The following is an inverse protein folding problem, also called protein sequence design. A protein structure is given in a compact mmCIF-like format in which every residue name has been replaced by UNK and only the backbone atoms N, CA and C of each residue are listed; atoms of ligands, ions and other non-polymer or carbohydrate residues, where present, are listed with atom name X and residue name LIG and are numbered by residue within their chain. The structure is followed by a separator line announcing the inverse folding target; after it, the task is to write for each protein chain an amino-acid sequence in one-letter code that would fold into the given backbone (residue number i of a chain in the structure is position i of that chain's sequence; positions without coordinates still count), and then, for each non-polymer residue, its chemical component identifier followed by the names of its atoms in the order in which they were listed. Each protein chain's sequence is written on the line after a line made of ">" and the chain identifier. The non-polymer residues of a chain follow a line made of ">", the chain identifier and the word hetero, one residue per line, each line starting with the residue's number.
data_IF_888582310349
#
_entry.id   IF_888582310349
#
_cell.length_a   1.000
_cell.length_b   1.000
_cell.length_c   1.000
_cell.angle_alpha   90.00
_cell.angle_beta   90.00
_cell.angle_gamma   90.00
#
_symmetry.space_group_name_H-M   'P 1'
#
loop_
_entity.id
_entity.type
_entity.pdbx_description
1 polymer ?
#
# COMPACT_ATOMS: atom_id res chain seq x y z
N UNK A 1 -5.35 7.82 -23.45
CA UNK A 1 -5.53 7.22 -22.46
C UNK A 1 -5.02 7.56 -21.40
N UNK A 2 -5.15 8.00 -20.19
CA UNK A 2 -4.20 8.08 -19.08
C UNK A 2 -4.05 6.82 -18.10
N UNK A 3 -2.83 6.04 -17.58
CA UNK A 3 -2.80 5.04 -16.72
C UNK A 3 -1.75 5.76 -15.54
N UNK A 4 -2.14 4.71 -14.21
CA UNK A 4 -1.26 4.82 -13.48
C UNK A 4 -0.17 4.19 -13.49
N UNK A 5 1.33 4.59 -12.89
CA UNK A 5 2.09 3.45 -12.61
C UNK A 5 2.58 3.44 -11.49
N UNK A 6 2.40 2.87 -10.49
CA UNK A 6 2.76 2.52 -9.11
C UNK A 6 4.41 1.72 -9.00
N UNK A 7 5.37 1.95 -8.37
CA UNK A 7 6.39 1.31 -7.89
C UNK A 7 6.15 1.32 -6.39
N UNK A 8 6.13 0.19 -6.07
CA UNK A 8 6.28 -0.79 -4.45
C UNK A 8 5.61 0.49 -3.34
N UNK A 9 3.94 0.56 -4.23
CA UNK A 9 3.05 2.05 -3.23
C UNK A 9 2.89 1.16 -1.80
N UNK A 10 2.97 1.70 -0.73
CA UNK A 10 2.32 1.44 0.17
C UNK A 10 1.11 1.91 0.39
N UNK A 11 -0.25 0.48 0.01
CA UNK A 11 -1.19 1.03 0.11
C UNK A 11 -2.15 0.71 1.05
N UNK A 12 -2.08 -0.27 1.58
CA UNK A 12 -2.30 -0.40 3.46
C UNK A 12 -1.21 -0.31 4.29
N UNK A 13 -1.68 0.41 5.19
CA UNK A 13 -0.90 0.99 6.98
C UNK A 13 -0.27 -0.62 7.75
N UNK A 14 -1.49 -1.11 7.18
CA UNK A 14 -1.54 -2.64 8.33
C UNK A 14 -0.43 -3.23 8.61
N UNK A 15 0.18 -3.09 7.00
CA UNK A 15 1.22 -4.11 6.82
C UNK A 15 1.17 -5.83 7.24
N UNK A 16 -0.46 -6.11 7.15
CA UNK A 16 -0.59 -7.68 7.40
C UNK A 16 -0.25 -8.39 6.06
N UNK A 17 -0.11 -9.71 5.96
CA UNK A 17 -0.43 -10.47 5.13
C UNK A 17 1.33 -11.21 4.89
N UNK A 18 1.43 -12.21 4.06
CA UNK A 18 2.82 -13.03 4.16
C UNK A 18 3.93 -12.32 3.52
N UNK A 19 3.51 -11.03 2.97
CA UNK A 19 4.72 -10.76 2.54
C UNK A 19 5.40 -10.22 4.05
N UNK A 20 4.75 -9.21 4.54
CA UNK A 20 4.87 -8.19 5.47
C UNK A 20 5.52 -9.59 6.75
N UNK A 21 5.23 -10.66 7.07
CA UNK A 21 5.59 -11.38 7.76
C UNK A 21 7.19 -12.06 7.40
N UNK A 22 7.29 -12.53 6.30
CA UNK A 22 8.35 -13.31 5.26
C UNK A 22 9.84 -11.37 5.15
N UNK A 23 9.21 -10.47 4.96
CA UNK A 23 10.02 -9.70 5.05
C UNK A 23 10.01 -8.48 6.37
N UNK A 24 9.78 -8.78 7.47
CA UNK A 24 9.38 -8.37 8.91
C UNK A 24 11.21 -7.66 9.11
N UNK A 25 11.71 -8.44 8.76
CA UNK A 25 13.57 -8.46 9.46
C UNK A 25 14.34 -7.53 8.32
N UNK A 26 13.81 -7.22 7.25
CA UNK A 26 14.61 -6.56 6.52
C UNK A 26 13.85 -7.30 4.65
N UNK A 27 13.53 -6.54 3.77
CA UNK A 27 14.17 -6.25 2.36
C UNK A 27 13.97 -5.03 1.64
N UNK A 28 15.28 -4.97 0.85
CA UNK A 28 15.65 -4.21 0.48
C UNK A 28 15.92 -2.35 1.62
N UNK A 29 16.20 -2.96 2.33
CA UNK A 29 16.64 -1.91 3.64
C UNK A 29 15.28 -1.41 4.42
N UNK A 30 14.22 -1.98 4.27
CA UNK A 30 12.90 -1.46 4.79
C UNK A 30 12.68 -2.64 5.69
N UNK A 31 12.24 -2.14 6.77
CA UNK A 31 11.46 -3.17 8.21
C UNK A 31 10.43 -2.67 8.41
N UNK A 32 9.65 -3.81 8.57
CA UNK A 32 7.88 -3.16 9.44
C UNK A 32 8.41 -1.98 10.17
N UNK A 33 9.24 -2.09 11.22
CA UNK A 33 9.42 -0.98 11.94
C UNK A 33 9.50 0.41 11.42
N UNK A 34 10.45 0.56 10.53
CA UNK A 34 10.87 1.39 9.75
C UNK A 34 9.25 1.92 8.84
N UNK A 35 8.79 1.34 8.11
CA UNK A 35 7.29 1.77 7.76
C UNK A 35 6.18 1.93 8.57
N UNK A 36 6.39 1.58 9.86
CA UNK A 36 5.22 2.11 11.15
C UNK A 36 5.51 3.55 11.54
N UNK A 37 6.88 3.96 11.68
CA UNK A 37 7.83 4.80 12.08
C UNK A 37 7.15 6.10 10.93
N UNK A 38 7.50 5.81 9.59
CA UNK A 38 7.58 7.14 8.61
C UNK A 38 5.60 6.49 8.20
N UNK A 39 4.70 6.20 8.50
CA UNK A 39 3.62 6.16 9.00
C UNK A 39 3.26 7.23 9.63
N UNK A 40 3.77 7.16 11.04
CA UNK A 40 3.52 7.82 11.81
C UNK A 40 4.72 9.25 12.26
N UNK A 41 5.43 9.36 10.99
CA UNK A 41 6.07 10.87 10.60
C UNK A 41 4.85 11.19 9.79
N UNK A 42 3.96 10.50 9.06
CA UNK A 42 3.66 11.63 7.58
C UNK A 42 1.95 11.89 8.54
N UNK A 43 1.53 11.35 9.24
CA UNK A 43 -0.07 11.03 9.76
C UNK A 43 0.28 12.53 10.84
N UNK A 44 -0.31 13.59 11.03
CA UNK A 44 -0.58 14.15 12.50
C UNK A 44 -1.05 13.31 14.03
N UNK A 45 -0.44 13.63 15.03
CA UNK A 45 -0.68 12.53 16.21
C UNK A 45 -2.12 12.11 16.62
N UNK A 46 -3.26 13.24 15.49
CA UNK A 46 -4.04 12.74 15.47
C UNK A 46 -4.50 12.23 14.37
N UNK A 47 -3.98 12.07 13.44
CA UNK A 47 -4.35 11.75 11.92
C UNK A 47 -4.82 9.71 11.77
N UNK A 48 -5.74 9.95 11.37
CA UNK A 48 -6.53 8.36 10.88
C UNK A 48 -5.59 7.52 9.92
N UNK A 49 -4.91 6.57 10.41
CA UNK A 49 -3.93 6.01 9.49
C UNK A 49 -4.66 5.18 8.58
N UNK A 50 -6.21 4.61 8.92
CA UNK A 50 -6.99 4.13 7.77
C UNK A 50 -7.79 4.93 7.16
N UNK A 51 -7.38 6.44 7.27
CA UNK A 51 -8.29 7.54 5.78
C UNK A 51 -7.37 7.02 4.63
N UNK A 52 -8.71 6.64 3.84
CA UNK A 52 -7.85 6.91 2.61
C UNK A 52 -7.15 7.31 1.77
N UNK A 53 -6.72 8.62 2.00
CA UNK A 53 -5.77 9.44 1.76
C UNK A 53 -4.25 9.13 1.87
N UNK A 54 -4.44 8.20 3.20
CA UNK A 54 -3.21 7.67 4.00
C UNK A 54 -3.04 6.19 3.65
N UNK A 55 -4.28 5.28 3.21
CA UNK A 55 -4.01 3.78 3.07
C UNK A 55 -5.41 4.00 1.70
N UNK A 56 -4.86 4.16 0.63
CA UNK A 56 -6.16 4.19 -0.47
C UNK A 56 -6.57 2.56 -0.70
N UNK A 57 -5.50 1.68 -0.01
CA UNK A 57 -5.62 0.39 0.17
C UNK A 57 -6.89 -0.11 0.85
N UNK A 58 -7.74 0.59 1.47
CA UNK A 58 -8.91 0.93 2.75
C UNK A 58 -9.94 1.61 2.11
N UNK A 59 -9.87 2.13 0.59
CA UNK A 59 -10.66 2.89 0.21
C UNK A 59 -12.41 1.82 -0.06
N UNK A 60 -13.11 2.48 0.35
CA UNK A 60 -14.79 1.87 -0.13
C UNK A 60 -14.96 1.50 -0.99
N UNK A 61 -14.42 2.50 -2.07
CA UNK A 61 -14.65 2.76 -3.64
C UNK A 61 -13.53 3.49 -4.50
N UNK A 62 -13.36 3.20 -5.61
CA UNK A 62 -12.03 3.67 -6.19
C UNK A 62 -12.60 4.32 -7.70
N UNK A 63 -13.88 4.58 -8.15
CA UNK A 63 -14.52 4.66 -9.34
C UNK A 63 -13.78 6.33 -9.95
N UNK A 64 -13.70 5.73 -11.33
CA UNK A 64 -12.69 7.36 -12.11
C UNK A 64 -11.20 6.94 -11.57
N UNK A 65 -10.53 6.09 -10.96
CA UNK A 65 -9.43 5.84 -11.03
C UNK A 65 -9.14 4.98 -12.55
N UNK A 66 -7.88 5.94 -13.24
CA UNK A 66 -7.66 4.93 -14.77
C UNK A 66 -6.48 3.68 -13.98
N UNK A 67 -6.53 2.56 -15.26
CA UNK A 67 -5.87 1.38 -14.86
C UNK A 67 -4.97 1.94 -14.22
N UNK A 68 -4.09 0.20 -13.01
CA UNK A 68 -3.06 0.40 -12.23
C UNK A 68 -2.29 -0.36 -12.42
N UNK A 69 -1.48 -0.63 -12.93
CA UNK A 69 -0.44 -1.71 -13.49
C UNK A 69 0.82 -1.19 -12.15
N UNK A 70 0.40 -2.64 -11.00
CA UNK A 70 1.31 -2.06 -9.80
C UNK A 70 2.42 -3.62 -9.78
N UNK A 71 3.81 -2.80 -9.75
CA UNK A 71 5.09 -3.73 -9.84
C UNK A 71 4.95 -4.19 -8.23
N UNK A 72 5.09 -5.60 -8.06
CA UNK A 72 5.65 -5.98 -6.70
C UNK A 72 6.54 -6.72 -6.66
N UNK A 73 8.25 -6.11 -6.54
CA UNK A 73 9.37 -6.83 -6.06
C UNK A 73 9.38 -7.10 -4.51
N UNK A 74 10.69 -8.01 -4.23
CA UNK A 74 10.91 -8.35 -2.65
C UNK A 74 10.64 -6.92 -1.54
N UNK A 75 9.76 -6.71 -0.86
CA UNK A 75 9.27 -5.71 -0.70
C UNK A 75 7.91 -6.01 0.82
N UNK A 76 7.76 -5.80 1.53
CA UNK A 76 6.81 -6.29 3.09
C UNK A 76 5.72 -5.81 2.43
N UNK A 77 5.08 -5.11 1.33
CA UNK A 77 4.45 -4.59 -0.16
C UNK A 77 3.78 -5.19 -0.74
N UNK A 78 3.91 -5.91 -1.08
CA UNK A 78 4.33 -7.12 -2.46
C UNK A 78 2.59 -7.49 -1.96
N UNK A 79 2.21 -7.95 -0.51
CA UNK A 79 0.80 -8.42 -0.96
C UNK A 79 -0.72 -6.85 -1.64
N UNK A 80 -0.06 -5.70 -0.59
CA UNK A 80 -1.31 -4.97 -0.94
C UNK A 80 -1.10 -4.57 -2.47
N UNK A 81 0.41 -4.55 -2.96
CA UNK A 81 0.36 -4.03 -4.26
C UNK A 81 -0.08 -4.79 -5.51
N UNK A 82 -0.08 -6.26 -5.01
CA UNK A 82 -0.39 -7.44 -5.99
C UNK A 82 -1.98 -7.20 -5.66
N UNK A 83 -2.61 -7.05 -4.80
CA UNK A 83 -4.11 -7.15 -4.64
C UNK A 83 -5.02 -5.80 -5.38
N UNK A 84 -3.92 -4.56 -5.16
CA UNK A 84 -4.33 -3.22 -6.07
C UNK A 84 -5.31 -3.77 -7.27
N UNK A 85 -4.40 -3.77 -8.67
CA UNK A 85 -4.98 -4.12 -9.72
C UNK A 85 -6.38 -4.63 -9.86
N UNK A 86 -6.69 -5.58 -8.54
CA UNK A 86 -7.95 -5.95 -8.40
C UNK A 86 -9.21 -5.52 -7.59
N UNK A 87 -8.62 -4.64 -7.02
CA UNK A 87 -9.50 -3.45 -6.75
C UNK A 87 -10.03 -2.63 -6.77
N UNK A 88 -9.10 -2.06 -7.67
CA UNK A 88 -9.36 -1.07 -9.24
C UNK A 88 -10.16 -1.72 -10.11
N UNK A 89 -10.34 -2.75 -10.29
CA UNK A 89 -11.14 -3.72 -11.83
C UNK A 89 -12.45 -3.54 -10.84
N UNK A 90 -12.83 -4.41 -9.35
CA UNK A 90 -13.74 -4.38 -8.83
C UNK A 90 -14.43 -2.88 -7.97
N UNK A 91 -14.02 -1.90 -7.58
CA UNK A 91 -14.55 -0.85 -7.08
C UNK A 91 -14.24 0.23 -7.91
N UNK A 92 -14.31 -0.01 -9.38
CA UNK A 92 -14.49 1.15 -10.12
C UNK A 92 -15.73 0.80 -10.79
#
# INVERSE_FOLDING_TARGET
>A
MATQLLFHPALDHRLEGGSAAAYAAGCSHTTTAHMRRHCEQHLRPDGDPSDPHASLGLAPALTGLPPAPAAAGCSLKCDSAADWPVRVRTLS
#
